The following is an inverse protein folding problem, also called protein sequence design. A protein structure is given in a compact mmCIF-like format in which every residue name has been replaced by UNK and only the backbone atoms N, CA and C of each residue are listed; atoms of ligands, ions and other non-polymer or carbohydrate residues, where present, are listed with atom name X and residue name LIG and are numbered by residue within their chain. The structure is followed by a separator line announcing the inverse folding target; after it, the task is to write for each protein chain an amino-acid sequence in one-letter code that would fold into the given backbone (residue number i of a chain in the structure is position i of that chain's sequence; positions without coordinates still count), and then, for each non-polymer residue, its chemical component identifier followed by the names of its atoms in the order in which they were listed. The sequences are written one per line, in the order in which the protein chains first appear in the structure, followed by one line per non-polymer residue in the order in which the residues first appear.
data_IF_594444835566
#
_entry.id   IF_594444835566
#
_cell.length_a   1.000
_cell.length_b   1.000
_cell.length_c   1.000
_cell.angle_alpha   90.00
_cell.angle_beta   90.00
_cell.angle_gamma   90.00
#
_symmetry.space_group_name_H-M   'P 1'
#
loop_
_entity.id
_entity.type
_entity.pdbx_description
1 polymer ?
#
# COMPACT_ATOMS: atom_id res chain seq x y z
N UNK A 1 -39.22 -19.17 -34.52
CA UNK A 1 -39.50 -18.85 -32.88
C UNK A 1 -37.97 -19.73 -32.81
N UNK A 2 -37.17 -18.71 -32.29
CA UNK A 2 -36.21 -19.38 -31.82
C UNK A 2 -35.59 -17.80 -30.56
N UNK A 3 -36.05 -18.34 -29.44
CA UNK A 3 -35.22 -17.91 -28.55
C UNK A 3 -33.90 -18.08 -27.88
N UNK A 4 -33.17 -17.20 -28.73
CA UNK A 4 -31.60 -17.44 -28.34
C UNK A 4 -31.46 -16.82 -26.90
N UNK A 5 -31.38 -17.73 -26.02
CA UNK A 5 -31.02 -17.30 -24.78
C UNK A 5 -29.67 -17.58 -24.13
N UNK A 6 -28.81 -16.61 -25.23
CA UNK A 6 -27.30 -16.51 -24.11
C UNK A 6 -27.60 -15.36 -23.36
N UNK A 7 -28.30 -16.05 -22.36
CA UNK A 7 -28.66 -15.68 -20.40
C UNK A 7 -27.24 -15.73 -20.32
N UNK A 8 -25.99 -14.96 -20.68
CA UNK A 8 -24.97 -14.25 -19.59
C UNK A 8 -25.91 -13.81 -17.79
N UNK A 9 -25.36 -14.36 -17.31
CA UNK A 9 -26.45 -14.46 -15.71
C UNK A 9 -26.05 -12.88 -15.88
N UNK A 10 -26.94 -12.23 -14.95
CA UNK A 10 -26.67 -10.91 -14.44
C UNK A 10 -25.62 -11.04 -13.65
N UNK A 11 -24.27 -10.36 -14.13
CA UNK A 11 -23.46 -10.24 -12.38
C UNK A 11 -23.68 -9.65 -11.78
N UNK A 12 -23.52 -10.64 -10.45
CA UNK A 12 -24.19 -10.19 -9.50
C UNK A 12 -23.96 -9.37 -8.68
N UNK A 13 -24.62 -8.62 -7.99
CA UNK A 13 -24.19 -7.23 -7.01
C UNK A 13 -22.91 -7.23 -6.30
N UNK A 14 -22.94 -8.74 -5.90
CA UNK A 14 -21.88 -9.23 -4.74
C UNK A 14 -20.16 -8.82 -5.95
N UNK A 15 -20.75 -9.36 -6.77
CA UNK A 15 -19.38 -9.29 -7.81
C UNK A 15 -19.06 -7.72 -8.30
N UNK A 16 -19.92 -7.39 -9.03
CA UNK A 16 -20.04 -5.57 -8.30
C UNK A 16 -19.75 -4.92 -7.68
N UNK A 17 -19.64 -5.00 -6.20
CA UNK A 17 -19.20 -4.39 -5.07
C UNK A 17 -18.61 -5.40 -3.88
N UNK A 18 -17.38 -5.45 -4.15
CA UNK A 18 -16.96 -6.16 -3.03
C UNK A 18 -16.06 -5.29 -2.37
N UNK A 19 -16.31 -5.57 -0.54
CA UNK A 19 -15.26 -5.12 0.25
C UNK A 19 -14.81 -6.24 1.06
N UNK A 20 -13.59 -6.44 0.58
CA UNK A 20 -12.67 -7.36 1.69
C UNK A 20 -11.93 -6.46 2.63
N UNK A 21 -12.51 -6.63 3.98
CA UNK A 21 -12.57 -6.18 5.33
C UNK A 21 -11.19 -7.17 5.97
N UNK A 22 -10.34 -8.16 5.32
CA UNK A 22 -9.60 -9.15 5.86
C UNK A 22 -7.90 -8.93 5.89
N UNK A 23 -7.82 -8.33 6.61
CA UNK A 23 -6.23 -7.75 6.58
C UNK A 23 -5.10 -8.50 5.85
N UNK A 24 -4.79 -8.24 4.64
CA UNK A 24 -3.07 -8.91 4.36
C UNK A 24 -2.02 -8.65 5.11
N UNK A 25 -1.98 -7.51 5.65
CA UNK A 25 -0.76 -7.45 6.68
C UNK A 25 -0.76 -7.02 7.93
N UNK A 26 -0.35 -7.57 9.27
CA UNK A 26 -0.07 -6.85 10.69
C UNK A 26 1.36 -6.67 10.68
N UNK A 27 0.90 -5.75 11.65
CA UNK A 27 1.96 -4.82 11.97
C UNK A 27 1.92 -4.09 13.31
N UNK A 28 2.89 -4.11 14.56
CA UNK A 28 3.15 -4.02 15.77
C UNK A 28 4.51 -2.91 15.84
N UNK A 29 4.22 -2.03 15.92
CA UNK A 29 5.38 -1.13 15.53
C UNK A 29 5.67 -0.14 17.10
N UNK A 30 7.06 -0.48 17.62
CA UNK A 30 7.23 0.48 19.09
C UNK A 30 8.09 1.65 18.19
N UNK A 31 8.34 2.64 18.51
CA UNK A 31 9.01 3.64 18.27
C UNK A 31 9.22 4.20 19.34
N UNK A 32 10.78 4.66 19.83
CA UNK A 32 11.54 5.79 20.92
C UNK A 32 12.09 6.89 20.47
N UNK A 33 11.78 8.02 20.61
CA UNK A 33 12.21 9.20 20.31
C UNK A 33 13.27 9.81 20.95
N UNK A 34 14.83 9.43 20.82
CA UNK A 34 15.92 9.86 21.61
C UNK A 34 17.08 10.59 20.84
N UNK A 35 17.25 11.63 21.25
CA UNK A 35 18.11 12.43 20.95
C UNK A 35 18.21 12.92 19.64
N UNK A 36 16.77 13.42 19.55
CA UNK A 36 16.49 13.74 17.58
C UNK A 36 16.37 12.84 16.43
N UNK A 37 16.50 11.58 17.01
CA UNK A 37 16.52 10.32 16.36
C UNK A 37 15.00 9.56 17.12
N UNK A 38 14.49 9.26 15.52
CA UNK A 38 13.32 8.60 16.45
C UNK A 38 14.18 6.43 15.66
N UNK A 39 13.93 5.69 16.99
CA UNK A 39 14.15 4.15 16.55
C UNK A 39 12.98 3.74 16.76
N UNK A 40 12.89 2.78 15.82
CA UNK A 40 11.44 1.94 15.52
C UNK A 40 12.00 0.29 15.82
N UNK A 41 11.19 -0.42 16.45
CA UNK A 41 11.17 -1.57 15.96
C UNK A 41 9.72 -2.21 15.61
N UNK A 42 9.72 -2.70 13.99
CA UNK A 42 9.01 -2.95 13.64
C UNK A 42 8.79 -4.73 13.32
N UNK A 43 7.27 -5.35 14.02
CA UNK A 43 7.11 -6.67 13.75
C UNK A 43 6.07 -6.98 13.02
N UNK A 44 6.14 -8.08 11.86
CA UNK A 44 5.15 -8.42 11.37
C UNK A 44 4.87 -9.96 11.30
N UNK A 45 3.43 -9.62 11.80
CA UNK A 45 2.67 -10.79 12.09
C UNK A 45 2.31 -11.85 10.92
N UNK A 46 1.76 -10.99 10.24
CA UNK A 46 0.86 -11.66 8.78
C UNK A 46 0.80 -11.25 7.67
N UNK A 47 1.47 -12.23 6.64
CA UNK A 47 1.62 -11.34 5.66
C UNK A 47 0.97 -12.77 4.29
N UNK A 48 -0.78 -12.87 4.17
CA UNK A 48 -0.94 -13.84 3.38
C UNK A 48 -0.46 -13.51 1.93
N UNK A 49 -0.26 -14.71 1.30
CA UNK A 49 -0.71 -15.92 1.72
C UNK A 49 0.89 -17.12 2.69
N UNK A 50 1.90 -16.51 2.30
CA UNK A 50 3.25 -17.19 3.04
C UNK A 50 3.35 -17.24 4.67
N UNK A 51 2.62 -16.26 5.63
CA UNK A 51 2.13 -15.97 7.21
C UNK A 51 3.40 -16.11 7.49
N UNK A 52 4.97 -15.49 6.93
CA UNK A 52 5.78 -15.24 7.77
C UNK A 52 6.38 -13.81 8.34
N UNK A 53 6.77 -13.82 10.15
CA UNK A 53 7.52 -13.38 10.62
C UNK A 53 8.47 -12.64 10.73
N UNK A 54 8.37 -11.06 10.09
CA UNK A 54 9.62 -10.31 9.85
C UNK A 54 9.99 -9.21 10.73
N UNK A 55 10.67 -9.30 11.90
CA UNK A 55 11.55 -7.91 12.46
C UNK A 55 12.04 -7.03 11.75
N UNK A 56 11.57 -5.99 12.13
CA UNK A 56 12.96 -4.93 11.33
C UNK A 56 13.06 -3.75 12.08
N UNK A 57 14.86 -3.68 12.59
CA UNK A 57 15.05 -2.48 12.75
C UNK A 57 14.91 -1.09 12.34
N UNK A 58 14.25 -0.20 12.72
CA UNK A 58 14.31 0.94 11.83
C UNK A 58 14.70 2.56 12.64
N UNK A 59 15.68 3.33 12.29
CA UNK A 59 16.53 4.48 12.15
C UNK A 59 16.10 5.23 11.42
N UNK A 60 15.92 6.21 11.51
CA UNK A 60 15.27 7.87 11.13
C UNK A 60 15.43 8.80 11.80
N UNK A 61 16.19 9.59 11.66
CA UNK A 61 15.74 11.34 11.61
C UNK A 61 14.82 11.51 12.44
N UNK A 62 14.39 12.76 13.35
CA UNK A 62 13.22 13.16 13.45
C UNK A 62 13.12 14.67 12.98
N UNK A 63 14.29 15.24 12.76
CA UNK A 63 14.13 16.43 12.12
C UNK A 63 14.10 16.07 10.81
N UNK A 64 13.30 17.16 9.91
CA UNK A 64 12.56 17.44 8.50
C UNK A 64 13.65 17.05 7.79
N UNK A 65 15.12 17.92 7.59
CA UNK A 65 16.02 18.30 6.94
C UNK A 65 17.00 17.06 6.31
N UNK A 66 16.96 15.47 7.92
CA UNK A 66 17.58 14.80 7.44
C UNK A 66 17.05 14.01 6.65
N UNK A 67 17.47 13.91 5.61
CA UNK A 67 16.55 12.34 4.77
C UNK A 67 16.81 11.00 4.72
N UNK A 68 17.52 10.27 5.34
CA UNK A 68 17.81 8.96 5.48
C UNK A 68 16.98 8.02 6.62
N UNK A 69 16.61 6.75 5.85
CA UNK A 69 16.50 5.79 6.92
C UNK A 69 17.05 4.29 6.73
N UNK A 70 17.55 4.42 7.88
CA UNK A 70 18.25 2.80 8.37
C UNK A 70 17.18 2.13 8.75
N UNK A 71 17.45 0.57 7.77
CA UNK A 71 16.83 -0.69 8.09
C UNK A 71 17.69 -0.99 8.40
N UNK A 72 17.59 -2.28 9.36
CA UNK A 72 18.02 -3.57 9.72
C UNK A 72 17.39 -4.67 9.93
N UNK A 73 17.26 -6.00 8.79
CA UNK A 73 16.37 -6.89 9.26
C UNK A 73 17.26 -8.08 9.90
N UNK A 74 16.83 -8.27 11.09
CA UNK A 74 18.02 -9.19 11.90
C UNK A 74 17.72 -10.43 11.53
N UNK A 75 16.86 -10.95 10.76
CA UNK A 75 16.47 -12.65 10.56
C UNK A 75 17.49 -13.06 9.46
N UNK A 76 17.70 -11.90 7.80
CA UNK A 76 18.67 -11.83 7.31
C UNK A 76 20.14 -11.51 7.21
N UNK A 77 20.44 -11.10 8.50
CA UNK A 77 20.79 -9.97 8.45
C UNK A 77 21.52 -8.95 7.34
N UNK A 78 20.16 -8.50 6.79
CA UNK A 78 20.55 -7.41 6.07
C UNK A 78 20.50 -5.96 6.44
N UNK A 79 21.30 -5.35 5.90
CA UNK A 79 21.12 -3.65 6.20
C UNK A 79 20.86 -2.76 4.96
N UNK A 80 19.94 -1.90 5.03
CA UNK A 80 19.59 -1.17 4.18
C UNK A 80 19.70 0.32 4.83
N UNK A 81 20.18 1.38 3.77
CA UNK A 81 20.03 3.27 3.93
C UNK A 81 18.99 3.37 2.65
N UNK A 82 18.11 4.20 3.19
CA UNK A 82 17.50 4.70 2.22
C UNK A 82 17.03 6.11 2.49
N UNK A 83 17.09 6.93 1.50
CA UNK A 83 16.73 8.39 1.11
C UNK A 83 15.13 8.67 1.17
N UNK A 84 15.10 9.60 1.71
CA UNK A 84 13.41 10.08 1.36
C UNK A 84 13.15 10.45 -0.13
N UNK A 85 12.29 10.39 -0.45
CA UNK A 85 11.77 10.41 -1.47
C UNK A 85 11.87 11.96 -2.10
N UNK A 86 12.88 11.76 -3.13
CA UNK A 86 13.03 12.84 -3.73
C UNK A 86 11.71 13.46 -5.29
N UNK A 87 11.20 14.41 -5.01
CA UNK A 87 10.67 14.76 -5.99
C UNK A 87 11.30 15.38 -7.14
N UNK A 88 11.48 14.26 -8.32
CA UNK A 88 11.69 14.70 -9.19
C UNK A 88 10.55 15.71 -10.48
N UNK A 89 9.59 15.79 -9.92
CA UNK A 89 8.50 16.53 -10.78
C UNK A 89 7.67 16.42 -9.91
N UNK A 90 6.47 17.68 -10.12
CA UNK A 90 5.07 17.78 -8.94
C UNK A 90 4.29 15.82 -8.71
N UNK A 91 4.97 15.16 -10.60
CA UNK A 91 3.86 13.80 -10.09
C UNK A 91 4.67 12.54 -10.09
N UNK A 92 6.45 12.60 -10.14
CA UNK A 92 7.25 11.97 -9.66
C UNK A 92 7.83 11.54 -8.51
N UNK A 93 8.42 10.98 -7.88
CA UNK A 93 8.92 10.55 -7.12
C UNK A 93 10.24 9.72 -6.48
N UNK A 94 11.25 9.72 -6.63
CA UNK A 94 12.68 9.09 -6.68
C UNK A 94 13.11 8.59 -5.19
N UNK A 95 13.27 7.43 -4.79
CA UNK A 95 13.92 6.99 -3.86
C UNK A 95 15.32 5.79 -4.16
N UNK A 96 15.95 6.45 -3.70
CA UNK A 96 17.51 5.96 -3.84
C UNK A 96 18.10 5.17 -2.60
N UNK A 97 18.74 3.68 -2.57
CA UNK A 97 19.08 3.45 -1.37
C UNK A 97 20.37 2.44 -1.76
N UNK A 98 20.94 2.00 -0.81
CA UNK A 98 22.38 0.93 -0.64
C UNK A 98 22.05 -0.20 0.38
N UNK A 99 22.22 -1.03 -0.33
CA UNK A 99 21.54 -2.58 0.95
C UNK A 99 22.72 -3.19 0.92
N UNK A 100 23.16 -3.99 2.01
CA UNK A 100 24.17 -5.19 1.99
C UNK A 100 23.28 -5.94 2.57
N UNK A 101 23.75 -7.83 2.22
CA UNK A 101 23.19 -8.65 2.90
C UNK A 101 24.38 -9.40 3.33
N UNK A 102 24.78 -9.67 4.42
CA UNK A 102 26.04 -9.73 5.53
C UNK A 102 25.99 -11.59 5.14
N UNK A 103 24.56 -12.31 4.38
CA UNK A 103 24.59 -14.01 4.43
C UNK A 103 25.01 -13.73 3.15
N UNK A 104 24.80 -13.02 2.41
CA UNK A 104 25.26 -13.40 0.77
C UNK A 104 26.35 -12.29 0.40
N UNK A 105 27.21 -12.01 1.49
CA UNK A 105 28.10 -10.92 0.99
C UNK A 105 28.08 -10.11 -0.21
N UNK A 106 26.97 -9.89 -0.46
CA UNK A 106 26.41 -8.76 -1.49
C UNK A 106 26.19 -7.40 -1.14
N UNK A 107 26.65 -6.00 -1.76
CA UNK A 107 26.07 -5.12 -1.40
C UNK A 107 25.32 -4.38 -3.02
N UNK A 108 24.33 -4.04 -2.95
CA UNK A 108 22.78 -3.63 -4.20
C UNK A 108 22.53 -2.79 -3.60
N UNK A 109 22.09 -1.94 -4.69
CA UNK A 109 22.00 -0.55 -5.01
C UNK A 109 20.23 -1.03 -5.47
N UNK A 110 19.23 -0.33 -5.12
CA UNK A 110 17.57 -0.19 -4.64
C UNK A 110 17.02 1.04 -5.23
N UNK A 111 16.73 1.47 -6.24
CA UNK A 111 15.98 2.87 -6.52
C UNK A 111 14.44 2.32 -6.98
N UNK A 112 13.41 3.17 -6.55
CA UNK A 112 12.57 3.18 -6.58
C UNK A 112 11.90 4.44 -7.20
N UNK A 113 11.15 4.67 -8.50
CA UNK A 113 10.45 5.07 -8.75
C UNK A 113 9.08 5.42 -8.93
N UNK A 114 8.08 6.50 -7.65
CA UNK A 114 6.73 6.32 -7.86
C UNK A 114 6.22 7.38 -8.41
N UNK A 115 4.67 7.33 -9.22
CA UNK A 115 4.16 8.09 -9.27
C UNK A 115 2.66 8.25 -8.80
N UNK A 116 2.04 9.28 -8.88
CA UNK A 116 0.83 10.08 -8.26
C UNK A 116 -0.57 9.74 -9.54
N UNK A 117 -0.05 9.36 -10.42
CA UNK A 117 -1.22 9.51 -12.03
C UNK A 117 -1.57 7.86 -11.60
N UNK A 118 -2.82 7.65 -11.37
CA UNK A 118 -3.28 6.13 -11.51
C UNK A 118 -3.30 5.84 -13.04
N UNK A 119 -2.84 5.10 -13.56
CA UNK A 119 -2.72 4.37 -14.77
C UNK A 119 -3.80 2.96 -14.88
N UNK A 120 -4.84 3.60 -16.24
CA UNK A 120 -5.21 2.64 -16.83
C UNK A 120 -6.53 2.46 -16.62
N UNK A 121 -7.37 3.48 -16.51
CA UNK A 121 -8.65 3.96 -16.42
C UNK A 121 -9.93 3.46 -15.41
N UNK A 122 -8.82 2.69 -14.10
CA UNK A 122 -9.40 2.29 -12.47
C UNK A 122 -9.14 3.45 -11.87
N UNK A 123 -10.16 4.42 -11.53
CA UNK A 123 -9.56 5.07 -10.39
C UNK A 123 -9.53 4.39 -9.05
N UNK A 124 -8.11 4.27 -8.92
CA UNK A 124 -7.18 3.07 -7.53
C UNK A 124 -6.97 4.37 -6.74
N UNK A 125 -7.75 4.30 -5.69
CA UNK A 125 -7.20 5.29 -4.63
C UNK A 125 -6.84 4.41 -3.34
N UNK A 126 -5.40 4.83 -2.99
CA UNK A 126 -4.57 4.29 -1.62
C UNK A 126 -4.44 4.94 -0.64
N UNK A 127 -5.26 4.99 0.74
CA UNK A 127 -5.31 5.59 1.53
C UNK A 127 -4.53 4.81 2.83
N UNK A 128 -4.07 5.32 3.94
CA UNK A 128 -3.55 5.19 5.34
C UNK A 128 -4.43 6.20 6.32
N UNK A 129 -5.53 5.69 6.96
CA UNK A 129 -5.95 6.30 7.79
C UNK A 129 -5.55 5.87 9.15
N UNK A 130 -5.24 7.06 10.25
CA UNK A 130 -4.59 6.50 11.13
C UNK A 130 -5.46 7.50 13.09
N UNK A 131 -5.89 6.08 13.83
CA UNK A 131 -6.85 6.81 15.14
C UNK A 131 -6.08 6.31 15.99
N UNK A 132 -5.75 7.49 16.41
CA UNK A 132 -4.99 8.09 18.22
C UNK A 132 -6.25 7.66 19.32
N UNK A 133 -5.83 6.53 19.94
CA UNK A 133 -6.65 6.36 21.52
C UNK A 133 -6.14 6.51 22.39
N UNK A 134 -5.34 6.73 22.82
CA UNK A 134 -4.62 7.63 23.93
C UNK A 134 -3.01 8.13 23.47
N UNK A 135 -2.24 8.65 24.44
CA UNK A 135 -1.38 9.71 24.04
C UNK A 135 -0.17 8.53 24.39
N UNK A 136 0.60 8.25 22.98
CA UNK A 136 1.62 7.28 22.85
C UNK A 136 1.32 5.73 22.13
N UNK A 137 -0.17 5.43 21.74
CA UNK A 137 -0.87 4.12 20.97
C UNK A 137 -1.46 4.92 19.72
N UNK A 138 -1.29 4.48 19.10
CA UNK A 138 -1.56 5.27 17.17
C UNK A 138 -2.42 3.34 16.55
N UNK A 139 -3.60 3.31 15.93
CA UNK A 139 -3.98 2.81 14.87
C UNK A 139 -3.80 3.08 13.36
N UNK A 140 -3.32 2.41 12.99
CA UNK A 140 -3.09 2.80 11.42
C UNK A 140 -3.71 1.75 10.58
N UNK A 141 -4.41 2.17 9.59
CA UNK A 141 -5.52 1.46 8.53
C UNK A 141 -5.08 1.86 7.28
N UNK A 142 -3.90 0.63 7.01
CA UNK A 142 -3.93 1.15 5.08
C UNK A 142 -4.87 0.39 4.46
N UNK A 143 -5.82 1.00 3.15
CA UNK A 143 -6.75 0.52 2.46
C UNK A 143 -6.10 1.06 1.06
N UNK A 144 -7.15 0.46 0.41
CA UNK A 144 -7.02 0.51 -1.33
C UNK A 144 -8.63 0.34 -1.98
N UNK A 145 -9.12 1.12 -2.75
CA UNK A 145 -10.51 1.32 -3.22
C UNK A 145 -10.27 1.71 -5.10
N UNK A 146 -10.69 0.82 -5.52
CA UNK A 146 -10.50 0.42 -7.07
C UNK A 146 -12.01 0.77 -7.27
N UNK A 147 -11.95 2.04 -8.04
CA UNK A 147 -13.33 2.12 -8.75
C UNK A 147 -13.31 2.11 -10.23
N UNK A 148 -14.37 1.53 -10.62
CA UNK A 148 -14.48 1.64 -12.65
C UNK A 148 -16.03 2.67 -12.70
N UNK A 149 -15.79 3.94 -13.03
CA UNK A 149 -16.95 4.34 -13.59
C UNK A 149 -18.15 3.57 -14.62
N UNK A 150 -18.86 4.06 -14.22
CA UNK A 150 -19.90 3.40 -14.92
C UNK A 150 -20.15 4.03 -16.66
N UNK A 151 -20.21 3.05 -17.70
CA UNK A 151 -19.24 3.33 -18.97
C UNK A 151 -21.57 3.39 -19.48
N UNK A 152 -21.83 4.29 -20.09
CA UNK A 152 -22.62 4.24 -21.51
C UNK A 152 -22.56 3.92 -22.74
N UNK A 153 -22.49 3.33 -23.83
CA UNK A 153 -21.87 3.34 -25.01
C UNK A 153 -23.08 2.75 -26.05
N UNK A 154 -23.23 3.46 -27.15
CA UNK A 154 -23.90 3.25 -28.00
C UNK A 154 -23.48 4.01 -29.26
N UNK A 155 -24.08 3.17 -30.39
CA UNK A 155 -24.17 3.61 -31.93
C UNK A 155 -24.93 3.13 -32.99
N UNK A 156 -25.26 4.11 -33.45
CA UNK A 156 -26.24 4.16 -34.65
C UNK A 156 -25.36 4.36 -36.13
N UNK A 157 -26.04 2.68 -36.65
CA UNK A 157 -25.39 2.66 -38.21
C UNK A 157 -24.28 1.79 -38.40
N UNK A 158 -23.54 1.31 -37.22
CA UNK A 158 -22.38 0.83 -37.45
C UNK A 158 -22.20 -0.71 -36.76
N UNK A 159 -24.06 -1.53 -36.72
CA UNK A 159 -23.78 -3.27 -36.41
C UNK A 159 -23.75 -3.01 -34.80
N UNK A 160 -23.25 -1.91 -33.97
CA UNK A 160 -22.90 -2.01 -32.64
C UNK A 160 -24.10 -2.11 -32.00
N UNK A 161 -24.16 -2.10 -31.01
CA UNK A 161 -25.50 -2.15 -30.16
C UNK A 161 -26.35 -0.65 -30.02
N UNK A 162 -27.24 -0.36 -30.01
CA UNK A 162 -27.89 0.74 -29.70
C UNK A 162 -27.77 1.53 -28.81
N UNK A 163 -27.41 0.58 -27.34
CA UNK A 163 -27.24 1.06 -25.93
C UNK A 163 -26.84 -0.29 -25.21
N UNK A 164 -25.56 0.16 -24.70
CA UNK A 164 -24.63 -0.67 -23.91
C UNK A 164 -24.64 -0.27 -22.37
N UNK A 165 -24.55 -0.74 -21.56
CA UNK A 165 -24.20 0.07 -20.31
C UNK A 165 -23.73 -0.93 -19.43
N UNK A 166 -22.29 -0.55 -19.20
CA UNK A 166 -21.38 -1.14 -17.80
C UNK A 166 -21.46 -0.42 -16.44
N UNK A 167 -22.24 -0.94 -16.15
CA UNK A 167 -23.11 -0.56 -14.41
C UNK A 167 -21.55 -0.01 -13.70
N UNK A 168 -20.00 -0.07 -14.08
CA UNK A 168 -19.24 0.60 -13.23
C UNK A 168 -18.34 -1.08 -11.68
N UNK A 169 -17.76 -0.82 -11.37
CA UNK A 169 -17.16 -1.59 -10.12
C UNK A 169 -16.73 -1.00 -8.91
N UNK A 170 -17.12 -1.39 -7.91
CA UNK A 170 -16.12 -1.00 -6.78
C UNK A 170 -15.47 -2.50 -6.16
N UNK A 171 -14.17 -1.94 -5.87
CA UNK A 171 -13.71 -2.81 -5.12
C UNK A 171 -12.52 -2.11 -3.87
N UNK A 172 -12.96 -2.55 -2.66
CA UNK A 172 -12.58 -2.09 -1.64
C UNK A 172 -11.69 -3.11 -0.56
N UNK A 173 -10.45 -3.14 -0.39
CA UNK A 173 -9.57 -3.94 0.24
C UNK A 173 -8.86 -3.29 1.99
N UNK A 174 -9.20 -3.85 2.47
CA UNK A 174 -8.40 -3.37 3.63
C UNK A 174 -6.86 -4.16 3.42
N UNK A 175 -5.80 -3.17 3.15
CA UNK A 175 -4.33 -3.92 2.52
C UNK A 175 -3.80 -4.13 4.11
N UNK A 176 -4.02 -3.60 4.93
CA UNK A 176 -2.82 -3.60 6.19
C UNK A 176 -3.38 -3.02 7.54
N UNK A 177 -3.22 -3.18 8.68
CA UNK A 177 -3.39 -3.00 9.67
C UNK A 177 -2.30 -2.49 10.89
N UNK A 178 -1.74 -1.30 11.47
CA UNK A 178 -0.61 -1.10 12.11
C UNK A 178 -0.89 -0.63 13.67
N UNK A 179 -0.45 -1.15 14.79
CA UNK A 179 -0.30 -0.66 16.00
C UNK A 179 0.68 -0.19 16.46
N UNK A 180 0.64 1.06 16.64
CA UNK A 180 2.10 1.73 16.77
C UNK A 180 2.12 2.12 18.31
N UNK A 181 2.88 2.10 18.75
CA UNK A 181 3.61 2.12 20.22
C UNK A 181 4.68 3.12 20.23
N UNK A 182 4.58 4.83 20.40
CA UNK A 182 5.33 5.38 20.35
C UNK A 182 5.68 6.26 22.05
N UNK A 183 6.83 6.09 21.99
CA UNK A 183 7.23 6.81 23.35
C UNK A 183 8.58 7.81 23.19
N UNK A 184 7.97 8.86 23.95
CA UNK A 184 8.71 10.10 24.23
C UNK A 184 9.70 10.48 25.56
N UNK A 185 10.63 10.15 25.20
CA UNK A 185 11.10 10.33 26.80
C UNK A 185 10.96 12.06 26.82
N UNK A 186 10.34 12.65 27.39
CA UNK A 186 10.41 14.22 28.52
C UNK A 186 11.50 14.19 28.68
#
# INVERSE_FOLDING_TARGET
MDAGSNGEEPVSWDELYNINLMPSELFLKFRKEVQGVRVGLNLEFYNAPVNEYQAKLVLKPLSPDRRWKFIYEPVHHDVHILSKKIPITKFLNLQVGVGHSFQLHTTGWKWKLTTCLGGNGISRIRNKTSLGLFPGLDFRFGWTADYVLPEITGAVGTGEPLFNMNSGRLQASLDRVEAILTHTSS
#
